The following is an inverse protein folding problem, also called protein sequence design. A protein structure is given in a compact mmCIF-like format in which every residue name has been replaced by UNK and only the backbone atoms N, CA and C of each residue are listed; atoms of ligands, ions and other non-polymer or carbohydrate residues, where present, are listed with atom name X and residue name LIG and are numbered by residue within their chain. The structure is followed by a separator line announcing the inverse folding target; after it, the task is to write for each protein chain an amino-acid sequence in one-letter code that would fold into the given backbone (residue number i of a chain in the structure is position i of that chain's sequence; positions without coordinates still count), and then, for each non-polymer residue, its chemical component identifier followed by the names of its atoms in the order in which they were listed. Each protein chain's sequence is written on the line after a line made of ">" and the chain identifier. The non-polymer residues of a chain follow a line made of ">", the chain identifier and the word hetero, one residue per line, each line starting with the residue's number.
data_IF_765685695542
#
_entry.id   IF_765685695542
#
_cell.length_a   1.000
_cell.length_b   1.000
_cell.length_c   1.000
_cell.angle_alpha   90.00
_cell.angle_beta   90.00
_cell.angle_gamma   90.00
#
_symmetry.space_group_name_H-M   'P 1'
#
loop_
_entity.id
_entity.type
_entity.pdbx_description
1 polymer ?
#
# COMPACT_ATOMS: atom_id res chain seq x y z
N UNK A 1 7.11 -23.28 -6.73
CA UNK A 1 6.56 -21.98 -5.62
C UNK A 1 6.41 -21.32 -6.69
N UNK A 2 5.02 -20.13 -6.29
CA UNK A 2 4.93 -19.33 -6.67
C UNK A 2 4.92 -18.08 -5.91
N UNK A 3 5.85 -17.56 -5.87
CA UNK A 3 6.17 -15.94 -4.74
C UNK A 3 5.61 -14.78 -5.04
N UNK A 4 4.92 -14.12 -4.27
CA UNK A 4 4.29 -12.40 -4.47
C UNK A 4 4.94 -11.94 -3.32
N UNK A 5 5.73 -10.53 -3.31
CA UNK A 5 5.71 -9.94 -2.82
C UNK A 5 4.71 -8.74 -2.45
N UNK A 6 4.60 -8.56 -0.90
CA UNK A 6 3.15 -7.38 -0.78
C UNK A 6 4.06 -6.44 -0.16
N UNK A 7 4.35 -5.22 -0.98
CA UNK A 7 4.32 -3.83 -0.52
C UNK A 7 3.21 -3.48 0.74
N UNK A 8 4.24 -3.14 1.95
CA UNK A 8 2.46 -2.32 2.92
C UNK A 8 2.18 -1.04 2.88
N UNK A 9 1.27 -0.42 2.94
CA UNK A 9 0.99 0.86 2.68
C UNK A 9 0.86 1.65 4.01
N UNK A 10 0.56 3.00 3.75
CA UNK A 10 -0.10 3.80 4.80
C UNK A 10 -0.73 3.44 5.80
N UNK A 11 -0.86 3.69 7.34
CA UNK A 11 -1.39 3.35 8.61
C UNK A 11 -0.59 2.14 8.91
N UNK A 12 0.58 1.44 8.20
CA UNK A 12 1.54 0.26 9.01
C UNK A 12 2.77 0.70 9.79
N UNK A 13 2.91 2.25 9.23
CA UNK A 13 4.48 2.46 9.71
C UNK A 13 4.39 2.42 12.01
N UNK A 14 5.65 2.77 11.85
CA UNK A 14 5.75 2.75 13.42
C UNK A 14 7.31 3.16 13.81
N UNK A 15 7.08 3.98 15.49
CA UNK A 15 8.20 4.53 15.66
C UNK A 15 9.28 3.88 15.38
N UNK A 16 10.40 4.22 15.30
CA UNK A 16 11.87 3.24 15.34
C UNK A 16 11.97 2.36 14.22
N UNK A 17 11.17 2.19 13.17
CA UNK A 17 10.99 1.15 11.93
C UNK A 17 12.23 1.82 11.13
N UNK A 18 12.81 0.40 10.72
CA UNK A 18 14.03 0.25 10.11
C UNK A 18 15.54 0.53 10.47
N UNK A 19 15.64 0.50 12.11
CA UNK A 19 16.47 0.81 12.84
C UNK A 19 17.57 0.04 13.07
N UNK A 20 17.10 -1.41 13.38
CA UNK A 20 17.25 -2.54 13.82
C UNK A 20 17.83 -3.01 11.80
N UNK A 21 16.98 -2.96 10.88
CA UNK A 21 17.92 -2.88 9.76
C UNK A 21 18.91 -2.38 9.31
N UNK A 22 18.55 -1.20 9.62
CA UNK A 22 19.63 -0.25 9.55
C UNK A 22 21.24 -0.67 10.33
N UNK A 23 21.39 -1.44 11.09
CA UNK A 23 22.20 -1.39 12.25
C UNK A 23 22.59 -2.84 11.62
N UNK A 24 21.87 -3.98 11.19
CA UNK A 24 22.08 -5.15 10.24
C UNK A 24 22.71 -5.72 9.12
N UNK A 25 21.50 -4.58 8.23
CA UNK A 25 22.42 -4.88 6.43
C UNK A 25 23.02 -3.76 5.95
N UNK A 26 24.62 -4.16 5.94
CA UNK A 26 24.85 -2.74 5.16
C UNK A 26 24.39 -2.01 3.86
N UNK A 27 23.53 -3.30 2.90
CA UNK A 27 22.65 -2.93 1.90
C UNK A 27 21.39 -2.04 2.14
N UNK A 28 20.74 -2.22 3.47
CA UNK A 28 19.95 -1.34 4.01
C UNK A 28 20.41 0.00 4.14
N UNK A 29 21.35 -0.01 4.82
CA UNK A 29 21.78 1.14 5.29
C UNK A 29 22.31 2.04 4.01
N UNK A 30 22.66 1.43 3.35
CA UNK A 30 23.59 2.30 1.73
C UNK A 30 22.38 3.16 0.96
N UNK A 31 21.19 1.97 1.68
CA UNK A 31 20.00 2.78 0.66
C UNK A 31 19.83 3.79 1.33
N UNK A 32 19.79 3.65 2.54
CA UNK A 32 18.60 4.82 3.34
C UNK A 32 19.76 6.04 3.03
N UNK A 33 21.43 5.79 3.38
CA UNK A 33 22.40 6.53 3.24
C UNK A 33 22.82 7.48 2.30
N UNK A 34 21.93 6.93 1.15
CA UNK A 34 22.05 7.79 -0.47
C UNK A 34 20.79 8.55 -0.03
N UNK A 35 19.38 8.63 -0.09
CA UNK A 35 18.55 9.09 -0.30
C UNK A 35 18.38 10.77 0.66
N UNK A 36 18.54 11.34 -0.29
CA UNK A 36 17.96 13.43 -0.52
C UNK A 36 16.93 13.31 -0.56
N UNK A 37 15.79 14.07 1.04
CA UNK A 37 15.02 14.46 0.72
C UNK A 37 14.96 15.89 1.98
N UNK A 38 13.80 16.44 2.21
CA UNK A 38 13.38 17.62 2.06
C UNK A 38 13.51 17.76 4.02
N UNK A 39 13.93 16.33 4.06
CA UNK A 39 13.76 16.72 5.72
C UNK A 39 14.93 15.23 6.16
N UNK A 40 15.27 15.07 7.54
CA UNK A 40 16.19 13.87 7.73
C UNK A 40 14.84 13.15 8.23
N UNK A 41 15.38 12.10 7.11
CA UNK A 41 14.57 10.56 6.94
C UNK A 41 14.53 9.96 7.69
N UNK A 42 16.23 9.54 8.10
CA UNK A 42 17.16 8.81 9.27
C UNK A 42 16.52 9.07 10.77
N UNK A 43 16.27 10.17 10.81
CA UNK A 43 15.91 11.01 12.60
C UNK A 43 13.82 10.99 12.32
N UNK A 44 13.57 10.84 11.11
CA UNK A 44 12.03 10.95 11.15
C UNK A 44 12.16 9.02 11.43
N UNK A 45 12.28 8.10 10.57
CA UNK A 45 12.49 6.94 10.70
C UNK A 45 12.59 6.30 12.29
N UNK A 46 13.62 6.50 13.20
CA UNK A 46 14.34 5.88 14.03
C UNK A 46 13.54 6.50 15.18
N UNK A 47 13.82 7.78 15.36
CA UNK A 47 13.64 8.94 16.19
C UNK A 47 12.59 9.42 16.37
N UNK A 48 11.80 9.88 15.19
CA UNK A 48 10.77 10.24 15.35
C UNK A 48 9.42 10.01 16.14
N UNK A 49 8.63 10.90 16.35
CA UNK A 49 7.06 10.28 17.19
C UNK A 49 5.71 9.89 16.39
N UNK A 50 5.50 8.82 16.60
CA UNK A 50 4.75 8.43 15.78
C UNK A 50 3.53 9.19 15.13
N UNK A 51 3.18 10.47 16.20
CA UNK A 51 2.00 11.31 15.42
C UNK A 51 3.06 11.99 14.15
N UNK A 52 4.11 12.54 14.10
CA UNK A 52 4.71 13.18 13.28
C UNK A 52 5.05 12.18 12.19
N UNK A 53 5.31 10.87 12.57
CA UNK A 53 5.91 10.02 11.24
C UNK A 53 4.15 9.66 10.90
N UNK A 54 3.23 10.10 11.44
CA UNK A 54 2.10 9.27 10.80
C UNK A 54 1.31 10.83 9.95
N UNK A 55 2.51 11.28 9.69
CA UNK A 55 1.53 12.65 8.47
C UNK A 55 1.81 12.42 7.34
N UNK A 56 0.91 12.29 6.64
CA UNK A 56 1.02 11.64 4.83
C UNK A 56 2.20 12.37 4.39
N UNK A 57 3.21 13.40 4.43
CA UNK A 57 4.21 13.74 3.93
C UNK A 57 5.40 12.97 4.01
N UNK A 58 5.05 12.77 5.82
CA UNK A 58 6.27 12.31 6.17
C UNK A 58 6.28 10.48 6.03
N UNK A 59 5.24 10.35 6.52
CA UNK A 59 5.02 8.26 6.06
C UNK A 59 5.20 7.90 5.11
N UNK A 60 4.72 8.84 3.92
CA UNK A 60 5.22 7.97 2.57
C UNK A 60 6.46 7.50 2.23
N UNK A 61 6.97 9.09 2.42
CA UNK A 61 9.20 9.27 1.70
C UNK A 61 9.35 7.36 2.54
N UNK A 62 8.99 7.84 4.31
CA UNK A 62 9.47 6.93 5.27
C UNK A 62 9.48 5.53 5.10
N UNK A 63 7.57 5.13 4.32
CA UNK A 63 7.84 3.76 4.14
C UNK A 63 8.46 3.32 2.86
N UNK A 64 8.72 4.00 1.87
CA UNK A 64 9.12 3.52 0.94
C UNK A 64 10.41 3.39 0.95
N UNK A 65 11.27 4.44 2.17
CA UNK A 65 12.84 3.89 1.85
C UNK A 65 12.80 2.61 2.92
N UNK A 66 11.76 2.27 3.89
CA UNK A 66 12.30 1.34 4.17
C UNK A 66 12.03 -0.08 3.33
N UNK A 67 10.93 0.16 2.71
CA UNK A 67 10.58 -1.12 1.28
C UNK A 67 11.89 -0.93 0.46
N UNK A 68 12.24 0.30 0.18
CA UNK A 68 13.33 0.21 -0.67
C UNK A 68 14.57 -0.71 -0.01
N UNK A 69 14.79 -0.49 1.12
CA UNK A 69 16.06 -1.31 1.66
C UNK A 69 16.32 -2.60 2.34
N UNK A 70 14.88 -2.64 2.62
CA UNK A 70 14.49 -4.62 2.30
C UNK A 70 14.87 -4.98 1.09
N UNK A 71 14.00 -4.48 -0.23
CA UNK A 71 14.11 -4.90 -1.32
C UNK A 71 15.42 -4.84 -1.66
N UNK A 72 16.50 -4.16 -1.35
CA UNK A 72 18.15 -4.55 -1.65
C UNK A 72 18.58 -5.25 -0.92
N UNK A 73 18.38 -5.71 0.28
CA UNK A 73 18.61 -6.89 0.86
C UNK A 73 18.02 -8.17 0.21
N UNK A 74 16.94 -8.33 -0.02
CA UNK A 74 16.39 -9.38 -0.46
C UNK A 74 17.20 -9.93 -2.07
N UNK A 75 17.47 -8.66 -2.91
CA UNK A 75 17.82 -8.32 -4.55
C UNK A 75 19.15 -8.74 -4.33
N UNK A 76 20.40 -8.71 -3.18
CA UNK A 76 21.18 -8.67 -2.54
C UNK A 76 21.52 -10.78 -2.33
N UNK A 77 20.96 -11.02 -1.74
CA UNK A 77 20.65 -12.35 -1.47
C UNK A 77 20.07 -13.60 -2.49
N UNK A 78 19.53 -12.54 -3.67
CA UNK A 78 19.20 -13.24 -4.52
C UNK A 78 17.45 -13.69 -4.84
N UNK A 79 16.78 -13.26 -3.80
CA UNK A 79 15.48 -13.44 -3.11
C UNK A 79 14.72 -12.80 -3.38
N UNK A 80 14.05 -12.81 -5.22
CA UNK A 80 13.40 -11.96 -5.79
C UNK A 80 11.55 -12.71 -6.16
N UNK A 81 10.59 -11.98 -6.08
CA UNK A 81 9.17 -12.47 -6.78
C UNK A 81 9.66 -13.20 -7.89
N UNK A 82 7.96 -14.02 -8.30
CA UNK A 82 7.38 -14.25 -9.47
C UNK A 82 6.38 -13.22 -9.68
N UNK A 83 6.20 -12.47 -8.73
CA UNK A 83 5.24 -10.98 -8.83
C UNK A 83 4.87 -10.36 -7.80
N UNK A 84 4.42 -9.33 -8.04
CA UNK A 84 4.56 -8.31 -6.81
C UNK A 84 3.03 -7.47 -6.97
N UNK A 85 2.47 -6.99 -5.62
CA UNK A 85 1.74 -5.97 -5.14
C UNK A 85 2.09 -4.85 -4.37
N UNK A 86 1.20 -3.72 -3.81
CA UNK A 86 1.29 -3.14 -2.80
C UNK A 86 -0.64 -2.57 -2.58
N UNK A 87 -0.49 -1.75 -1.19
CA UNK A 87 -1.44 -1.72 -0.68
C UNK A 87 -1.34 0.09 -0.94
N UNK A 88 -1.93 0.91 -1.92
CA UNK A 88 -2.29 2.33 -2.00
C UNK A 88 -0.49 2.80 -2.34
N UNK A 89 0.09 3.36 -1.47
CA UNK A 89 1.39 3.53 -1.25
C UNK A 89 2.64 2.40 -1.64
N UNK A 90 2.24 1.41 -1.52
CA UNK A 90 2.50 0.21 -1.22
C UNK A 90 2.84 -0.35 -2.76
N UNK A 91 2.16 -0.17 -3.84
CA UNK A 91 2.30 -0.46 -5.68
C UNK A 91 3.09 0.28 -5.76
N UNK A 92 3.73 1.33 -5.10
CA UNK A 92 5.07 2.25 -5.61
C UNK A 92 6.14 1.18 -5.55
N UNK A 93 6.23 -0.12 -4.17
CA UNK A 93 7.21 -0.33 -3.52
C UNK A 93 7.61 -2.19 -4.54
N UNK A 94 6.07 -2.11 -5.07
CA UNK A 94 6.64 -3.14 -6.31
C UNK A 94 6.68 -2.83 -7.66
N UNK A 95 6.23 -1.92 -7.86
CA UNK A 95 6.92 -0.77 -9.38
C UNK A 95 8.35 -0.89 -9.01
N UNK A 96 8.93 -0.76 -7.73
CA UNK A 96 10.39 0.07 -7.39
C UNK A 96 10.82 -1.76 -7.52
N UNK A 97 10.47 -2.44 -7.02
CA UNK A 97 11.29 -3.59 -6.84
C UNK A 97 11.18 -5.02 -8.01
N UNK A 98 10.15 -4.56 -9.11
CA UNK A 98 10.19 -5.19 -10.58
C UNK A 98 11.33 -4.00 -11.26
N UNK A 99 11.63 -2.91 -10.74
CA UNK A 99 12.52 -2.02 -11.46
C UNK A 99 12.29 -1.06 -12.52
N UNK A 100 11.05 -0.93 -12.58
CA UNK A 100 10.49 0.25 -13.50
C UNK A 100 10.97 1.37 -13.26
N UNK A 101 11.34 2.13 -11.82
CA UNK A 101 12.38 2.97 -11.59
C UNK A 101 13.06 2.75 -9.85
N UNK A 102 14.40 3.20 -9.74
CA UNK A 102 15.02 2.82 -9.02
C UNK A 102 14.94 3.79 -7.53
N UNK A 103 15.47 3.43 -6.65
CA UNK A 103 15.55 3.56 -4.81
C UNK A 103 15.15 4.92 -4.62
N UNK A 104 15.91 6.14 -5.21
CA UNK A 104 16.01 7.07 -5.17
C UNK A 104 14.76 8.14 -5.74
N UNK A 105 14.36 7.43 -7.35
CA UNK A 105 13.31 7.70 -7.87
C UNK A 105 12.06 7.33 -7.10
N UNK A 106 11.90 5.94 -7.06
CA UNK A 106 10.84 5.51 -6.03
C UNK A 106 10.40 6.54 -4.62
N UNK A 107 11.55 6.57 -4.02
CA UNK A 107 11.27 7.57 -2.24
C UNK A 107 11.09 8.91 -2.72
N UNK A 108 11.53 9.80 -3.82
CA UNK A 108 11.21 10.70 -3.99
C UNK A 108 9.56 11.00 -5.09
N UNK A 109 9.56 10.32 -5.63
CA UNK A 109 8.13 10.07 -5.80
C UNK A 109 7.21 9.79 -5.15
N UNK A 110 7.02 9.40 -3.93
CA UNK A 110 6.15 9.09 -2.79
C UNK A 110 6.27 10.12 -1.54
N UNK A 111 7.50 10.75 -1.90
CA UNK A 111 7.59 11.93 -0.71
C UNK A 111 6.78 13.13 -1.94
N UNK A 112 7.04 13.27 -3.12
CA UNK A 112 5.80 14.50 -3.77
C UNK A 112 4.52 13.73 -4.06
N UNK A 113 4.10 12.27 -3.78
CA UNK A 113 2.73 12.34 -3.84
C UNK A 113 2.03 12.47 -1.98
N UNK A 114 2.95 12.20 -1.28
CA UNK A 114 2.41 12.17 0.02
C UNK A 114 2.31 13.80 0.67
N UNK A 115 3.08 14.60 0.12
CA UNK A 115 2.88 16.14 0.29
C UNK A 115 1.27 16.73 -0.54
N UNK A 116 1.94 16.28 -1.99
CA UNK A 116 0.32 17.08 -2.63
C UNK A 116 -0.83 16.34 -1.95
N UNK A 117 -0.38 14.90 -1.98
CA UNK A 117 -1.90 14.52 -0.80
C UNK A 117 -2.54 14.77 0.35
N UNK A 118 -1.44 15.28 0.72
CA UNK A 118 -1.67 16.32 2.45
C UNK A 118 -2.19 18.15 1.70
N UNK A 119 -1.71 18.50 0.80
CA UNK A 119 -1.91 19.57 0.48
C UNK A 119 -3.51 19.62 0.28
N UNK A 120 -3.60 18.12 -0.75
CA UNK A 120 -5.44 18.20 -1.51
C UNK A 120 -6.69 18.30 -0.08
N UNK A 121 -5.80 17.58 0.97
CA UNK A 121 -6.49 17.48 2.35
C UNK A 121 -7.20 18.37 2.80
N UNK A 122 -6.37 19.55 2.83
CA UNK A 122 -6.20 20.77 3.54
C UNK A 122 -7.38 21.37 3.69
N UNK A 123 -7.96 21.64 4.97
CA UNK A 123 -9.44 22.40 5.16
C UNK A 123 -10.58 21.34 4.72
N UNK A 124 -10.43 20.54 4.79
CA UNK A 124 -11.52 19.25 3.93
C UNK A 124 -11.78 18.15 5.71
N UNK A 125 -13.22 18.71 5.48
CA UNK A 125 -13.93 17.60 7.54
C UNK A 125 -14.25 16.40 6.45
N UNK A 126 -13.15 15.52 6.36
CA UNK A 126 -13.88 13.96 5.62
C UNK A 126 -13.12 12.76 6.82
N UNK A 127 -13.48 11.98 6.45
CA UNK A 127 -12.85 10.85 7.36
C UNK A 127 -13.34 9.31 6.31
N UNK A 128 -12.04 8.20 7.46
CA UNK A 128 -12.12 7.45 6.35
C UNK A 128 -12.66 5.93 7.72
N UNK A 129 -13.43 4.86 7.21
CA UNK A 129 -13.84 3.94 8.17
C UNK A 129 -13.89 2.36 7.66
N UNK A 130 -13.19 1.72 8.33
CA UNK A 130 -13.19 0.05 7.86
C UNK A 130 -14.50 -0.50 8.21
N UNK A 131 -15.13 -0.91 7.11
CA UNK A 131 -16.23 -2.03 7.42
C UNK A 131 -16.18 -3.44 7.27
N UNK A 132 -16.41 -4.01 8.64
CA UNK A 132 -16.21 -5.83 8.33
C UNK A 132 -17.21 -6.26 8.48
N UNK A 133 -17.29 -7.33 7.84
CA UNK A 133 -18.02 -8.43 7.99
C UNK A 133 -19.22 -8.02 6.85
N UNK A 134 -18.90 -7.27 6.11
CA UNK A 134 -20.43 -6.79 5.02
C UNK A 134 -19.97 -7.31 3.11
N UNK A 135 -20.90 -7.38 2.71
CA UNK A 135 -20.18 -7.70 1.24
C UNK A 135 -20.19 -6.56 0.89
N UNK A 136 -19.13 -6.58 -0.55
CA UNK A 136 -18.76 -5.40 -0.94
C UNK A 136 -20.38 -4.40 -1.52
N UNK A 137 -20.66 -4.86 -2.07
CA UNK A 137 -22.46 -4.86 -3.00
C UNK A 137 -23.43 -4.06 -1.96
N UNK A 138 -23.41 -4.47 -0.98
CA UNK A 138 -23.84 -3.93 0.45
C UNK A 138 -23.18 -2.45 0.61
N UNK A 139 -21.99 -2.54 1.07
CA UNK A 139 -20.93 -1.19 1.10
C UNK A 139 -21.42 -0.20 -0.01
N UNK A 140 -21.12 -0.35 -1.15
CA UNK A 140 -21.36 0.22 -2.22
C UNK A 140 -22.98 1.08 -2.21
N UNK A 141 -23.86 0.04 -2.05
CA UNK A 141 -24.98 0.47 -2.02
C UNK A 141 -25.49 1.55 -0.87
N UNK A 142 -25.06 1.33 0.15
CA UNK A 142 -25.35 2.18 1.53
C UNK A 142 -24.32 3.49 1.55
N UNK A 143 -23.26 3.55 0.58
CA UNK A 143 -22.79 4.64 -0.03
C UNK A 143 -23.36 5.93 -0.71
N UNK A 144 -24.08 4.64 -1.94
CA UNK A 144 -25.14 5.73 -2.80
C UNK A 144 -26.16 5.93 -2.02
N UNK A 145 -27.11 5.35 -1.23
CA UNK A 145 -28.41 5.98 -0.47
C UNK A 145 -27.37 7.05 0.63
N UNK A 146 -26.82 7.57 1.32
CA UNK A 146 -26.16 8.51 1.64
C UNK A 146 -25.52 9.90 0.93
N UNK A 147 -25.91 9.67 -0.31
CA UNK A 147 -25.48 10.80 -1.15
C UNK A 147 -26.14 12.29 -0.51
N UNK A 148 -27.54 12.15 -0.28
CA UNK A 148 -27.75 13.50 0.63
C UNK A 148 -27.29 13.80 1.39
N UNK A 149 -26.29 13.03 2.40
CA UNK A 149 -25.86 13.33 3.76
C UNK A 149 -23.92 13.89 2.76
N UNK A 150 -23.75 13.93 1.78
CA UNK A 150 -23.15 14.32 1.14
C UNK A 150 -22.09 13.24 0.47
N UNK A 151 -20.89 13.37 0.06
CA UNK A 151 -20.42 12.48 -1.12
C UNK A 151 -19.53 11.19 0.05
N UNK A 152 -19.82 10.02 0.21
CA UNK A 152 -19.25 8.88 0.26
C UNK A 152 -19.01 8.01 -0.63
N UNK A 153 -17.69 7.27 -0.55
CA UNK A 153 -17.77 5.76 -1.41
C UNK A 153 -17.13 5.11 -0.90
N UNK A 154 -16.97 3.52 -1.13
CA UNK A 154 -15.81 2.81 -1.04
C UNK A 154 -14.90 3.04 -1.89
N UNK A 155 -13.49 2.92 -1.25
CA UNK A 155 -12.34 3.22 -1.37
C UNK A 155 -11.39 2.24 -1.41
N UNK A 156 -11.67 1.17 -0.77
CA UNK A 156 -10.73 0.08 -0.88
C UNK A 156 -11.40 -1.15 -0.83
N UNK A 157 -11.38 -2.55 -1.65
CA UNK A 157 -11.59 -3.29 -1.20
C UNK A 157 -10.11 -4.42 -1.24
N UNK A 158 -10.48 -4.88 0.39
CA UNK A 158 -8.74 -5.10 1.39
C UNK A 158 -8.76 -6.81 0.89
N UNK A 159 -10.03 -7.59 1.06
CA UNK A 159 -10.02 -8.74 1.30
C UNK A 159 -11.96 -8.79 1.26
N UNK A 160 -12.38 -10.47 0.99
CA UNK A 160 -13.46 -10.95 1.28
C UNK A 160 -13.87 -10.17 2.94
N UNK A 161 -15.05 -9.49 2.88
CA UNK A 161 -15.83 -8.72 4.27
C UNK A 161 -14.92 -7.82 4.98
N UNK A 162 -13.89 -7.04 4.41
CA UNK A 162 -13.27 -6.08 4.82
C UNK A 162 -12.86 -4.93 4.18
N UNK A 163 -13.44 -3.90 4.20
CA UNK A 163 -13.88 -2.50 3.06
C UNK A 163 -13.48 -1.13 3.73
N UNK A 164 -13.22 -0.09 2.96
CA UNK A 164 -13.26 1.09 3.76
C UNK A 164 -13.76 2.16 2.78
N UNK A 165 -14.64 2.36 3.41
CA UNK A 165 -15.17 3.82 3.04
C UNK A 165 -14.45 5.13 3.17
N UNK A 166 -14.80 6.42 2.51
CA UNK A 166 -13.93 7.73 2.65
C UNK A 166 -14.96 8.90 1.98
N UNK A 167 -15.11 9.55 2.43
CA UNK A 167 -16.27 10.97 2.10
C UNK A 167 -16.37 12.12 3.33
N UNK A 168 -16.96 13.26 3.17
CA UNK A 168 -17.42 13.82 3.70
C UNK A 168 -17.89 13.05 5.47
N UNK A 169 -17.30 14.34 6.06
CA UNK A 169 -18.03 12.68 7.43
C UNK A 169 -19.20 12.68 8.18
N UNK A 170 -20.42 13.64 7.54
CA UNK A 170 -21.77 13.50 7.76
C UNK A 170 -22.40 12.28 7.12
N UNK A 171 -21.80 12.34 5.32
CA UNK A 171 -21.69 10.94 4.57
C UNK A 171 -21.50 9.88 5.31
N UNK A 172 -20.17 9.69 5.80
CA UNK A 172 -19.62 8.61 6.41
C UNK A 172 -20.07 7.99 7.81
N UNK A 173 -20.68 9.35 8.31
CA UNK A 173 -21.19 8.65 9.62
C UNK A 173 -22.91 8.14 9.47
N UNK A 174 -23.21 8.19 8.56
CA UNK A 174 -24.51 8.39 7.95
C UNK A 174 -24.54 6.74 7.22
N UNK A 175 -23.64 6.49 6.47
CA UNK A 175 -22.89 4.85 6.30
C UNK A 175 -22.63 3.86 7.37
N UNK A 176 -21.62 4.61 8.28
CA UNK A 176 -21.66 3.88 9.46
C UNK A 176 -22.87 3.44 10.11
N UNK A 177 -23.67 4.35 10.44
CA UNK A 177 -24.94 3.99 11.24
C UNK A 177 -25.97 2.97 9.94
N UNK A 178 -25.89 2.81 8.74
CA UNK A 178 -26.80 2.23 8.00
C UNK A 178 -26.20 1.09 7.77
N UNK A 179 -24.81 0.71 7.53
CA UNK A 179 -24.30 -0.43 7.44
C UNK A 179 -24.43 -1.01 9.19
N UNK A 180 -24.51 -0.24 9.81
CA UNK A 180 -24.57 -1.34 11.18
C UNK A 180 -25.74 -2.24 11.35
N UNK A 181 -26.99 -1.50 10.70
CA UNK A 181 -28.73 -1.65 11.03
C UNK A 181 -28.55 -2.80 9.95
N UNK A 182 -27.67 -2.93 8.98
CA UNK A 182 -27.70 -3.96 7.82
C UNK A 182 -26.74 -4.76 8.01
N UNK A 183 -26.12 -5.48 9.75
CA UNK A 183 -25.41 -6.11 10.22
C UNK A 183 -23.65 -6.62 10.31
N UNK A 184 -23.01 -4.99 9.78
CA UNK A 184 -21.98 -5.07 9.58
C UNK A 184 -21.30 -5.16 11.05
N UNK A 185 -20.38 -5.95 11.55
CA UNK A 185 -19.68 -6.47 12.56
C UNK A 185 -19.12 -5.09 13.30
N UNK A 186 -18.20 -4.74 12.22
CA UNK A 186 -17.86 -2.82 13.03
C UNK A 186 -17.79 -2.06 11.91
N UNK A 187 -17.76 -0.70 12.43
CA UNK A 187 -16.86 0.27 11.26
C UNK A 187 -16.18 0.75 12.18
N UNK A 188 -14.98 1.06 11.99
CA UNK A 188 -14.12 1.28 12.56
C UNK A 188 -13.40 3.01 12.23
N UNK A 189 -13.36 4.26 12.55
CA UNK A 189 -12.42 5.34 12.41
C UNK A 189 -11.20 4.97 11.95
N UNK A 190 -10.65 5.33 10.67
CA UNK A 190 -8.92 5.14 11.04
C UNK A 190 -8.75 6.69 10.67
N UNK A 191 -7.30 6.30 11.61
CA UNK A 191 -6.82 7.94 11.64
C UNK A 191 -6.26 8.03 11.07
N UNK A 192 -6.34 9.01 9.39
CA UNK A 192 -5.60 9.49 8.27
C UNK A 192 -6.29 11.05 8.21
N UNK A 193 -5.21 11.13 7.03
CA UNK A 193 -4.70 13.02 7.47
C UNK A 193 -6.29 13.37 6.13
N UNK A 194 -6.90 12.40 5.26
CA UNK A 194 -7.71 13.26 4.08
C UNK A 194 -8.65 11.71 3.67
N UNK A 195 -9.03 12.77 2.41
CA UNK A 195 -9.99 11.45 2.11
C UNK A 195 -9.68 11.29 1.15
N UNK A 196 -8.22 10.34 0.93
CA UNK A 196 -7.81 9.51 0.18
C UNK A 196 -8.75 8.75 -0.87
N UNK A 197 -8.36 8.17 -2.06
CA UNK A 197 -9.16 7.39 -3.19
C UNK A 197 -10.31 8.09 -3.15
N UNK A 198 -10.37 9.56 -3.16
CA UNK A 198 -11.66 9.97 -3.55
C UNK A 198 -11.54 11.21 -4.65
N UNK A 199 -12.33 11.67 -5.46
CA UNK A 199 -12.45 12.95 -6.54
C UNK A 199 -11.30 14.32 -5.52
N UNK A 200 -11.58 13.99 -4.56
CA UNK A 200 -10.89 15.14 -3.52
C UNK A 200 -9.10 15.22 -3.88
N UNK A 201 -8.69 14.37 -4.32
CA UNK A 201 -7.59 13.99 -4.63
C UNK A 201 -6.72 14.37 -6.14
N UNK A 202 -8.18 14.99 -6.91
CA UNK A 202 -8.06 15.23 -8.25
C UNK A 202 -7.02 16.42 -8.75
N UNK A 203 -6.69 17.25 -7.74
CA UNK A 203 -5.40 18.47 -7.65
C UNK A 203 -4.19 18.07 -7.45
N UNK A 204 -4.15 16.89 -6.87
CA UNK A 204 -2.41 16.04 -5.80
C UNK A 204 -2.37 14.99 -7.53
N UNK A 205 -3.45 14.33 -8.21
CA UNK A 205 -3.54 13.55 -8.79
C UNK A 205 -2.49 14.20 -10.26
N UNK A 206 -3.26 15.36 -10.71
CA UNK A 206 -2.95 16.24 -12.18
C UNK A 206 -1.43 16.78 -11.61
N UNK A 207 -0.31 16.91 -10.51
CA UNK A 207 0.70 17.38 -9.95
C UNK A 207 1.82 16.40 -10.40
N UNK A 208 1.22 14.92 -9.53
CA UNK A 208 1.76 13.88 -9.98
C UNK A 208 2.27 13.36 -11.20
N UNK A 209 1.20 13.02 -11.87
CA UNK A 209 1.34 13.18 -13.39
C UNK A 209 2.05 13.72 -14.03
N UNK A 210 2.15 15.43 -13.60
CA UNK A 210 3.30 15.62 -13.80
C UNK A 210 4.64 15.98 -13.85
N UNK A 211 4.88 15.23 -12.23
CA UNK A 211 5.89 15.24 -11.74
C UNK A 211 6.52 13.56 -12.41
N UNK A 212 5.85 12.75 -12.86
CA UNK A 212 6.41 11.36 -12.97
C UNK A 212 6.72 11.36 -14.33
N UNK A 213 6.43 12.47 -15.88
CA UNK A 213 7.14 12.58 -16.85
C UNK A 213 8.61 13.28 -16.28
N UNK A 214 9.23 13.49 -15.79
CA UNK A 214 10.22 13.40 -15.06
C UNK A 214 11.32 12.57 -15.08
N UNK A 215 10.26 11.55 -14.39
CA UNK A 215 11.08 10.37 -13.82
C UNK A 215 10.82 8.86 -15.09
N UNK A 216 12.34 8.53 -15.16
CA UNK A 216 12.28 7.40 -16.45
C UNK A 216 11.28 6.17 -15.90
N UNK A 217 11.07 5.66 -16.61
CA UNK A 217 10.27 4.36 -16.48
C UNK A 217 10.82 3.12 -17.12
N UNK A 218 11.53 1.99 -16.65
CA UNK A 218 11.61 0.69 -17.08
C UNK A 218 10.54 -0.23 -17.31
N UNK A 219 11.12 -1.37 -18.26
CA UNK A 219 9.97 -2.22 -17.96
C UNK A 219 10.46 -2.90 -16.73
N UNK A 220 9.09 -3.80 -16.69
CA UNK A 220 9.04 -4.18 -15.37
C UNK A 220 9.90 -5.56 -15.69
N UNK A 221 10.57 -6.25 -14.64
CA UNK A 221 11.15 -7.44 -14.63
C UNK A 221 10.03 -8.90 -14.34
N UNK A 222 9.40 -8.54 -13.50
CA UNK A 222 8.27 -9.87 -13.55
C UNK A 222 6.63 -9.22 -13.31
N UNK A 223 6.20 -9.84 -13.22
CA UNK A 223 4.28 -9.68 -12.90
C UNK A 223 4.35 -8.16 -11.66
N UNK A 224 3.67 -7.24 -12.40
CA UNK A 224 3.23 -5.83 -11.12
C UNK A 224 1.45 -6.40 -11.42
N UNK A 225 0.44 -6.28 -10.48
CA UNK A 225 -0.78 -5.82 -9.93
C UNK A 225 -0.80 -4.49 -9.93
N UNK A 226 -1.63 -3.83 -10.37
CA UNK A 226 -2.55 -2.02 -10.22
C UNK A 226 -3.82 -2.37 -9.47
N UNK A 227 -3.37 -1.52 -8.52
CA UNK A 227 -4.71 -0.88 -7.48
C UNK A 227 -5.88 -0.64 -8.42
N UNK A 228 -5.39 0.13 -9.50
CA UNK A 228 -6.84 0.80 -10.15
C UNK A 228 -7.70 -0.31 -10.87
N UNK A 229 -6.70 -1.44 -11.86
CA UNK A 229 -7.64 -2.12 -12.69
C UNK A 229 -7.80 -3.72 -11.79
N UNK A 230 -7.45 -3.68 -10.24
CA UNK A 230 -7.12 -5.37 -9.88
C UNK A 230 -6.52 -6.34 -10.59
N UNK A 231 -5.49 -6.24 -11.74
CA UNK A 231 -5.18 -6.93 -12.67
C UNK A 231 -3.54 -6.48 -12.90
N UNK A 232 -3.40 -7.20 -13.17
CA UNK A 232 -1.46 -7.39 -14.19
C UNK A 232 -1.38 -6.07 -14.71
N UNK A 233 -0.50 -5.38 -14.30
CA UNK A 233 0.11 -4.39 -15.40
C UNK A 233 0.40 -5.15 -17.01
N UNK A 234 -0.09 -4.72 -17.86
CA UNK A 234 0.11 -5.14 -19.32
C UNK A 234 1.10 -3.88 -19.77
N UNK A 235 2.19 -3.66 -20.60
CA UNK A 235 3.20 -3.20 -20.57
C UNK A 235 2.20 -2.25 -22.16
N UNK A 236 1.60 -2.45 -22.91
CA UNK A 236 0.60 -1.68 -23.53
C UNK A 236 -0.44 -0.29 -22.88
N UNK A 237 -0.33 -0.56 -21.52
CA UNK A 237 -0.66 0.94 -20.70
C UNK A 237 0.16 1.71 -20.33
N UNK A 238 -0.57 3.05 -20.63
CA UNK A 238 0.23 3.90 -20.13
C UNK A 238 0.40 4.33 -18.35
N UNK A 239 1.78 3.66 -17.67
CA UNK A 239 1.16 3.10 -16.49
C UNK A 239 1.76 4.52 -15.46
N UNK A 240 1.89 5.66 -16.16
CA UNK A 240 1.80 7.18 -15.73
C UNK A 240 0.65 7.40 -15.43
N UNK A 241 -0.01 7.45 -16.27
CA UNK A 241 -1.50 7.73 -16.61
C UNK A 241 -2.22 7.04 -15.19
N UNK A 242 -2.06 5.53 -15.10
CA UNK A 242 -2.49 4.83 -14.57
C UNK A 242 -2.39 5.12 -12.84
N UNK A 243 -1.11 5.78 -12.29
CA UNK A 243 -0.76 6.00 -11.27
C UNK A 243 -1.28 7.72 -10.73
N UNK A 244 -1.56 8.31 -12.16
CA UNK A 244 -2.68 9.71 -11.61
C UNK A 244 -3.92 9.28 -11.84
N UNK A 245 -4.16 8.54 -11.82
CA UNK A 245 -5.74 7.83 -11.19
C UNK A 245 -5.69 7.36 -9.94
N UNK A 246 -4.97 6.49 -10.10
CA UNK A 246 -4.57 5.49 -8.41
C UNK A 246 -4.99 6.16 -7.14
N UNK A 247 -4.47 7.72 -7.19
CA UNK A 247 -4.73 8.61 -6.28
C UNK A 247 -5.76 9.18 -5.51
N UNK A 248 -6.97 9.22 -6.84
CA UNK A 248 -8.16 9.72 -6.67
C UNK A 248 -9.19 8.66 -6.92
N UNK A 249 -8.64 7.15 -7.28
CA UNK A 249 -9.80 5.83 -7.37
C UNK A 249 -9.64 4.90 -6.56
N UNK A 250 -10.45 3.95 -6.28
CA UNK A 250 -10.39 3.15 -5.59
C UNK A 250 -9.41 1.73 -5.58
N UNK A 251 -8.98 1.24 -4.90
CA UNK A 251 -7.87 0.38 -4.47
C UNK A 251 -8.77 -1.10 -4.48
N UNK A 252 -8.35 -1.62 -5.50
CA UNK A 252 -8.71 -3.10 -5.91
C UNK A 252 -7.88 -4.86 -5.38
N UNK A 253 -7.53 -4.45 -4.03
CA UNK A 253 -6.55 -5.00 -3.66
C UNK A 253 -7.08 -6.65 -3.72
N UNK A 254 -7.93 -6.85 -3.25
CA UNK A 254 -8.74 -8.16 -3.14
C UNK A 254 -8.51 -9.07 -4.39
N UNK A 255 -8.97 -8.23 -5.37
CA UNK A 255 -8.89 -8.77 -6.88
C UNK A 255 -7.18 -9.05 -7.56
N UNK A 256 -6.30 -8.05 -7.18
CA UNK A 256 -5.01 -8.42 -7.13
C UNK A 256 -4.61 -9.75 -6.52
N UNK A 257 -4.78 -10.03 -5.18
CA UNK A 257 -4.78 -11.19 -4.68
C UNK A 257 -5.38 -12.34 -5.45
N UNK A 258 -6.97 -12.63 -5.52
CA UNK A 258 -7.51 -13.61 -6.45
C UNK A 258 -6.75 -13.81 -7.67
N UNK A 259 -6.56 -12.89 -8.31
CA UNK A 259 -5.98 -13.20 -9.10
C UNK A 259 -4.36 -13.83 -9.05
N UNK A 260 -3.82 -13.67 -8.02
CA UNK A 260 -2.13 -14.50 -7.85
C UNK A 260 -2.68 -15.91 -7.91
N UNK A 261 -3.93 -15.82 -6.66
CA UNK A 261 -4.16 -16.72 -6.17
C UNK A 261 -4.85 -18.18 -7.77
N UNK A 262 -5.33 -17.59 -8.30
CA UNK A 262 -5.63 -18.30 -9.61
C UNK A 262 -4.69 -18.33 -10.62
N UNK A 263 -3.50 -17.60 -10.29
CA UNK A 263 -1.86 -17.82 -11.33
C UNK A 263 -1.22 -18.74 -10.69
N UNK A 264 -1.59 -19.42 -9.78
CA UNK A 264 -1.15 -20.63 -8.80
C UNK A 264 -0.33 -20.04 -7.90
N UNK A 265 -0.20 -18.47 -7.35
CA UNK A 265 0.75 -18.44 -6.04
C UNK A 265 0.41 -19.09 -4.72
N UNK A 266 1.28 -19.25 -4.36
CA UNK A 266 1.25 -20.17 -2.92
C UNK A 266 1.77 -19.51 -1.95
N UNK A 267 2.84 -18.53 -2.05
CA UNK A 267 3.94 -18.12 -1.07
C UNK A 267 3.88 -16.21 -1.01
N UNK A 268 3.40 -16.05 0.03
CA UNK A 268 3.31 -14.44 -0.16
C UNK A 268 4.36 -13.75 0.66
N UNK A 269 5.30 -12.51 0.81
CA UNK A 269 6.18 -12.27 1.45
C UNK A 269 5.49 -10.96 1.80
N UNK A 270 5.06 -10.72 2.64
CA UNK A 270 4.77 -8.97 3.26
C UNK A 270 6.29 -8.06 3.65
N UNK A 271 6.09 -7.09 3.23
CA UNK A 271 7.66 -5.84 3.37
C UNK A 271 7.21 -4.76 3.92
N UNK A 272 7.09 -4.49 4.96
CA UNK A 272 6.81 -3.42 5.72
C UNK A 272 6.36 -4.05 7.14
N UNK A 273 6.25 -2.82 7.69
CA UNK A 273 6.02 -2.94 9.21
C UNK A 273 4.39 -3.69 9.53
N UNK A 274 4.16 -4.44 10.44
CA UNK A 274 2.76 -5.01 10.50
C UNK A 274 3.02 -6.24 10.06
N UNK A 275 1.25 -6.76 9.62
CA UNK A 275 1.29 -7.90 8.91
C UNK A 275 -0.55 -7.78 8.11
N UNK A 276 -1.08 -6.82 7.82
CA UNK A 276 -2.55 -6.32 7.70
C UNK A 276 -2.41 -7.42 6.16
N UNK A 277 -1.42 -6.79 5.24
CA UNK A 277 -1.66 -7.85 4.27
C UNK A 277 -1.79 -9.29 3.92
N UNK A 278 -0.61 -9.88 4.73
CA UNK A 278 -0.96 -11.19 4.79
C UNK A 278 -1.99 -12.08 5.31
N UNK A 279 -2.86 -10.84 6.53
CA UNK A 279 -4.44 -11.04 6.72
C UNK A 279 -4.62 -11.28 5.53
N UNK A 280 -4.86 -10.08 4.83
CA UNK A 280 -5.85 -10.05 3.85
C UNK A 280 -5.77 -11.11 2.89
N UNK A 281 -4.69 -11.58 2.18
CA UNK A 281 -4.35 -12.76 1.63
C UNK A 281 -5.38 -14.26 2.38
N UNK A 282 -4.41 -14.59 3.39
CA UNK A 282 -5.61 -15.63 3.84
C UNK A 282 -6.71 -15.74 3.84
N UNK A 283 -7.26 -14.36 4.13
CA UNK A 283 -8.90 -14.49 4.08
C UNK A 283 -9.38 -14.68 2.79
N UNK A 284 -8.44 -14.16 1.31
CA UNK A 284 -8.82 -14.32 0.14
C UNK A 284 -8.44 -15.69 -0.05
N UNK A 285 -7.73 -16.30 -0.10
CA UNK A 285 -7.02 -17.53 0.04
C UNK A 285 -8.58 -18.55 0.67
N UNK A 286 -8.47 -18.32 1.95
CA UNK A 286 -9.87 -18.93 2.43
C UNK A 286 -11.15 -18.90 1.86
N UNK A 287 -11.76 -17.83 0.96
CA UNK A 287 -13.03 -17.99 0.64
C UNK A 287 -12.66 -18.38 -1.38
N UNK A 288 -11.25 -18.74 -1.44
CA UNK A 288 -11.38 -19.49 -2.92
C UNK A 288 -10.90 -20.99 -2.41
N UNK A 289 -11.06 -21.28 -1.15
CA UNK A 289 -10.20 -22.96 -1.12
C UNK A 289 -8.76 -23.22 -1.10
N UNK A 290 -8.13 -22.47 -1.35
CA UNK A 290 -6.78 -22.30 -1.66
C UNK A 290 -6.06 -22.48 -0.01
N UNK A 291 -4.68 -23.11 -0.26
CA UNK A 291 -3.92 -23.18 0.86
C UNK A 291 -2.94 -22.24 0.59
N UNK A 292 -2.03 -21.32 1.37
CA UNK A 292 -0.90 -20.37 1.28
C UNK A 292 0.59 -20.44 2.52
N UNK A 293 1.34 -19.94 1.92
CA UNK A 293 2.19 -19.60 2.96
C UNK A 293 2.33 -18.36 3.26
N UNK A 294 2.46 -17.68 4.16
CA UNK A 294 2.64 -16.02 4.21
C UNK A 294 3.99 -15.91 5.34
N UNK A 295 5.03 -15.15 4.59
CA UNK A 295 5.73 -14.88 5.49
C UNK A 295 5.79 -13.42 5.67
N UNK A 296 6.28 -11.85 6.86
CA UNK A 296 5.98 -11.15 7.13
C UNK A 296 7.86 -10.01 7.35
N UNK A 297 7.81 -9.63 7.06
CA UNK A 297 9.72 -8.55 7.09
C UNK A 297 8.99 -7.41 7.60
N UNK A 298 8.80 -8.03 9.37
CA UNK A 298 8.42 -6.22 10.33
C UNK A 298 9.97 -5.74 10.79
N UNK A 299 10.93 -6.66 11.33
CA UNK A 299 11.71 -6.86 11.85
C UNK A 299 13.10 -7.59 11.09
N UNK A 300 14.30 -6.94 11.16
CA UNK A 300 15.73 -7.14 10.78
C UNK A 300 15.95 -8.80 10.64
N UNK A 301 15.34 -9.59 12.41
CA UNK A 301 15.14 -10.71 12.54
C UNK A 301 14.25 -11.80 11.76
N UNK A 302 12.99 -11.24 11.44
CA UNK A 302 12.25 -11.87 10.17
C UNK A 302 12.99 -11.88 9.00
N UNK A 303 13.79 -10.80 8.63
CA UNK A 303 14.34 -11.17 7.34
C UNK A 303 15.46 -12.30 7.42
N UNK A 304 16.23 -12.48 8.17
CA UNK A 304 17.15 -13.08 8.86
C UNK A 304 16.43 -14.51 8.76
N UNK A 305 15.68 -14.92 9.31
CA UNK A 305 14.70 -15.85 9.61
C UNK A 305 13.93 -16.02 8.06
N UNK A 306 13.89 -15.43 7.31
CA UNK A 306 13.30 -15.62 5.86
C UNK A 306 14.88 -16.06 5.23
N UNK A 307 15.51 -15.21 5.14
CA UNK A 307 16.90 -15.57 4.44
C UNK A 307 17.27 -17.08 4.82
N UNK A 308 17.49 -17.54 5.82
CA UNK A 308 17.69 -18.83 6.67
C UNK A 308 16.69 -19.98 5.49
N UNK A 309 15.72 -19.91 5.53
CA UNK A 309 14.48 -20.56 4.42
C UNK A 309 14.81 -20.48 2.84
N UNK A 310 15.81 -19.50 2.49
CA UNK A 310 15.81 -19.29 1.05
C UNK A 310 15.42 -20.02 -0.18
N UNK A 311 16.09 -21.44 0.17
CA UNK A 311 16.32 -22.30 -0.56
C UNK A 311 14.90 -23.12 -0.98
N UNK A 312 14.07 -22.77 0.53
CA UNK A 312 12.74 -23.78 0.50
C UNK A 312 11.78 -22.53 -0.28
N UNK A 313 12.12 -21.18 0.04
CA UNK A 313 10.89 -20.66 -1.39
C UNK A 313 11.35 -20.16 -2.20
N UNK A 314 12.30 -20.22 -2.45
CA UNK A 314 12.77 -19.45 -3.81
C UNK A 314 13.15 -19.98 -4.81
N UNK A 315 13.84 -21.66 -4.24
CA UNK A 315 14.27 -22.73 -5.42
C UNK A 315 13.36 -22.86 -6.39
#
# INVERSE_FOLDING_TARGET
>A
MKTVFLYAGQGSQKAGMGKDFYEAFPSYRAVIDSLELSFDLKAMMHEGELAALSRTEYTQPCMAAFAAGVTAVLKEEGMMPDAACGLSLGEYGALHAAGIFDAKDYVKITEFRGREMARAAEGKVCSMSAVLGMEASVVEEVCAQCEEAGFVKLVNYNCPGQYVICGDEPAVAAAEAMLKEKGAKRCIRLNVGGPFHTKYMEPAAKKLRAFLEEIPFENPKFTVALNVTGDFYNRGEKLKDLLEVQIQSSVHFESEIRKFLEMGADTFVEIGPGNALTGFVKKAAKAMDKKVITYTIDTAEDLKALIAKKEEIFS
#
